data_IF_530961723735
#
_entry.id   IF_530961723735
#
_cell.length_a   1.000
_cell.length_b   1.000
_cell.length_c   1.000
_cell.angle_alpha   90.00
_cell.angle_beta   90.00
_cell.angle_gamma   90.00
#
_symmetry.space_group_name_H-M   'P 1'
#
loop_
_entity.id
_entity.type
_entity.pdbx_description
1 polymer ?
#
# COMPACT_ATOMS: atom_id res chain seq x y z
N UNK A 1 10.68 6.34 5.13
CA UNK A 1 11.02 5.33 6.10
C UNK A 1 9.59 4.11 5.73
N UNK A 2 10.75 2.87 5.03
CA UNK A 2 9.92 1.70 4.57
C UNK A 2 9.47 0.81 6.18
N UNK A 3 8.47 0.50 6.37
CA UNK A 3 8.24 -0.38 7.54
C UNK A 3 7.03 -1.13 7.21
N UNK A 4 6.94 -2.30 8.09
CA UNK A 4 5.67 -3.75 8.33
C UNK A 4 5.06 -3.26 9.02
N UNK A 5 5.04 -2.02 10.00
CA UNK A 5 4.16 -1.88 10.98
C UNK A 5 3.35 -0.36 10.28
N UNK A 6 3.73 0.15 9.28
CA UNK A 6 3.34 1.36 9.15
C UNK A 6 1.89 0.66 8.15
N UNK A 7 0.88 1.80 8.21
CA UNK A 7 -0.57 1.25 7.46
C UNK A 7 0.20 2.64 5.72
N UNK A 8 0.07 1.95 4.71
CA UNK A 8 -0.24 3.40 3.62
C UNK A 8 -1.09 2.94 2.87
N UNK A 9 -1.16 4.24 2.22
CA UNK A 9 -2.31 4.80 1.24
C UNK A 9 -1.50 4.66 0.12
N UNK A 10 -2.27 3.87 -1.22
CA UNK A 10 -1.03 3.24 -2.36
C UNK A 10 -2.24 4.37 -3.47
N UNK A 11 -0.96 4.95 -4.23
CA UNK A 11 -1.20 5.39 -5.43
C UNK A 11 -0.81 4.90 -6.38
N UNK A 12 -1.69 3.89 -7.51
CA UNK A 12 -1.20 3.40 -8.47
C UNK A 12 -1.43 4.27 -9.33
N UNK A 13 -0.44 4.66 -10.56
CA UNK A 13 -0.89 6.02 -11.81
C UNK A 13 -0.92 5.49 -12.96
N UNK A 14 -1.12 3.61 -12.49
CA UNK A 14 -1.77 2.78 -13.79
C UNK A 14 -2.79 2.91 -13.11
N UNK A 15 -3.86 3.16 -13.13
CA UNK A 15 -5.09 3.01 -13.02
C UNK A 15 -5.86 4.25 -13.22
N UNK A 16 -4.53 5.04 -14.12
CA UNK A 16 -5.70 6.76 -14.33
C UNK A 16 -5.44 7.97 -13.47
N UNK A 17 -6.36 8.73 -13.41
CA UNK A 17 -6.28 10.07 -13.07
C UNK A 17 -7.41 10.12 -11.77
N UNK A 18 -7.77 8.83 -11.51
CA UNK A 18 -8.65 8.76 -10.20
C UNK A 18 -8.51 7.39 -9.84
N UNK A 19 -6.92 6.76 -9.15
CA UNK A 19 -6.75 5.50 -8.81
C UNK A 19 -8.23 5.21 -7.82
N UNK A 20 -8.35 3.67 -7.82
CA UNK A 20 -9.12 3.07 -6.43
C UNK A 20 -8.22 3.48 -4.92
N UNK A 21 -8.99 3.82 -4.00
CA UNK A 21 -8.24 3.95 -2.66
C UNK A 21 -7.87 2.37 -2.32
N UNK A 22 -6.75 2.59 -1.96
CA UNK A 22 -6.05 1.13 -1.58
C UNK A 22 -4.87 1.53 -0.56
N UNK A 23 -5.07 0.29 0.32
CA UNK A 23 -4.62 0.61 1.75
C UNK A 23 -3.55 -0.94 1.20
N UNK A 24 -2.36 -0.27 2.15
CA UNK A 24 -1.08 -0.91 2.09
C UNK A 24 -0.13 -1.69 3.72
N UNK A 25 -0.77 -2.87 4.24
CA UNK A 25 -0.58 -3.06 5.37
C UNK A 25 0.42 -4.27 5.01
N UNK A 26 1.70 -4.81 6.09
CA UNK A 26 2.90 -4.90 6.22
C UNK A 26 3.81 -4.98 4.70
N UNK A 27 4.04 -3.78 4.60
CA UNK A 27 4.00 -3.56 3.13
C UNK A 27 5.85 -4.39 3.29
N UNK A 28 6.48 -4.86 1.72
CA UNK A 28 8.01 -5.79 2.68
C UNK A 28 8.39 -5.05 1.04
N UNK A 29 9.60 -4.49 0.63
CA UNK A 29 10.51 -4.40 -0.09
C UNK A 29 11.77 -4.71 -0.25
N UNK A 30 12.27 -5.36 -0.88
CA UNK A 30 13.11 -6.35 -1.72
C UNK A 30 13.80 -5.55 -2.70
N UNK A 31 15.13 -6.02 -3.77
CA UNK A 31 15.58 -5.19 -4.46
C UNK A 31 15.20 -5.71 -5.70
N UNK A 32 14.03 -6.35 -6.38
CA UNK A 32 13.21 -6.48 -7.57
C UNK A 32 11.52 -6.06 -7.51
N UNK A 33 10.95 -6.47 -6.09
CA UNK A 33 9.59 -6.50 -5.75
C UNK A 33 9.25 -5.63 -4.52
N UNK A 34 8.12 -5.32 -4.68
CA UNK A 34 6.80 -4.47 -3.26
C UNK A 34 6.03 -5.65 -3.23
N UNK A 35 6.01 -6.34 -2.09
CA UNK A 35 4.73 -6.67 -1.50
C UNK A 35 3.67 -6.39 -0.31
N UNK A 36 2.93 -6.25 -0.50
CA UNK A 36 1.24 -5.85 0.94
C UNK A 36 0.66 -6.55 1.14
N UNK A 37 -0.35 -6.48 1.62
CA UNK A 37 -2.34 -6.87 1.63
C UNK A 37 -2.36 -5.59 2.03
N UNK A 38 -3.76 -5.66 0.69
CA UNK A 38 -5.09 -4.60 0.97
C UNK A 38 -5.64 -5.77 2.39
N UNK A 39 -6.74 -5.19 2.57
CA UNK A 39 -7.50 -5.79 3.58
C UNK A 39 -9.01 -6.70 2.91
N UNK A 40 -8.31 -7.48 1.81
CA UNK A 40 -9.08 -8.35 1.10
C UNK A 40 -8.09 -9.56 0.28
N UNK A 41 -7.04 -9.04 -0.53
CA UNK A 41 -5.89 -9.61 -0.39
C UNK A 41 -4.21 -9.22 -0.81
N UNK A 42 -3.28 -10.13 -0.75
CA UNK A 42 -1.94 -10.01 -0.92
C UNK A 42 -2.07 -9.39 -2.42
N UNK A 43 -0.80 -8.30 -2.76
CA UNK A 43 -0.51 -7.34 -3.77
C UNK A 43 1.01 -8.00 -3.76
N UNK A 44 1.56 -8.47 -5.01
CA UNK A 44 3.93 -7.73 -5.47
C UNK A 44 3.32 -7.31 -6.65
N UNK A 45 4.35 -6.69 -6.58
CA UNK A 45 4.94 -5.81 -7.76
C UNK A 45 6.18 -5.76 -8.13
N UNK A 46 6.83 -6.18 -9.41
CA UNK A 46 7.66 -6.39 -9.71
C UNK A 46 8.41 -4.58 -10.18
N UNK A 47 9.71 -4.43 -10.12
CA UNK A 47 10.17 -3.11 -10.41
C UNK A 47 11.09 -2.90 -9.62
N UNK A 48 11.37 -1.51 -9.14
CA UNK A 48 12.26 -0.68 -8.19
C UNK A 48 12.03 0.27 -7.34
N UNK A 49 13.07 0.66 -6.16
CA UNK A 49 12.81 1.52 -5.38
C UNK A 49 13.84 2.69 -6.44
N UNK A 50 12.48 4.05 -6.12
CA UNK A 50 12.90 4.88 -6.65
C UNK A 50 13.30 5.80 -5.74
N UNK A 51 13.01 5.91 -4.56
CA UNK A 51 13.58 6.84 -4.00
C UNK A 51 12.45 6.61 -2.34
N UNK A 52 13.19 6.59 -1.01
CA UNK A 52 12.01 6.83 0.20
C UNK A 52 11.82 8.25 0.20
N UNK A 53 10.63 8.62 0.74
CA UNK A 53 10.34 10.30 1.25
C UNK A 53 10.37 10.51 2.63
N UNK A 54 10.07 11.50 3.47
CA UNK A 54 10.07 11.91 4.78
C UNK A 54 8.70 11.04 5.41
N UNK A 55 7.60 10.71 4.34
CA UNK A 55 6.39 10.19 4.76
C UNK A 55 6.02 8.77 3.99
N UNK A 56 6.90 8.01 3.67
CA UNK A 56 6.94 6.95 2.72
C UNK A 56 8.21 6.33 1.81
N UNK A 57 7.22 6.00 0.36
CA UNK A 57 8.40 5.97 -0.72
C UNK A 57 7.65 5.69 -1.77
N UNK A 58 8.40 5.71 -2.97
CA UNK A 58 7.94 5.56 -4.34
C UNK A 58 8.79 4.49 -5.31
N UNK A 59 7.61 3.70 -5.38
CA UNK A 59 7.64 2.58 -5.90
C UNK A 59 7.59 2.13 -7.88
N UNK A 60 8.75 2.04 -8.73
CA UNK A 60 8.65 1.91 -10.48
C UNK A 60 8.41 0.70 -10.61
N UNK A 61 6.92 0.55 -10.92
CA UNK A 61 6.47 -0.87 -11.52
C UNK A 61 6.88 -0.93 -12.87
N UNK A 62 7.51 -1.95 -13.13
CA UNK A 62 8.43 -2.48 -13.98
C UNK A 62 8.35 -4.17 -14.16
N UNK A 63 7.79 -4.85 -14.88
CA UNK A 63 7.07 -6.17 -15.19
C UNK A 63 7.81 -6.57 -16.76
N UNK A 64 8.53 -8.16 -16.54
CA UNK A 64 8.80 -8.57 -17.75
C UNK A 64 7.24 -9.53 -18.06
N UNK A 65 6.80 -8.89 -18.90
CA UNK A 65 5.29 -10.35 -19.30
C UNK A 65 5.82 -11.05 -20.81
N UNK A 66 5.17 -11.83 -20.79
CA UNK A 66 5.45 -12.78 -21.79
C UNK A 66 5.39 -13.09 -23.61
N UNK A 67 4.41 -11.83 -23.86
CA UNK A 67 4.03 -10.99 -24.61
C UNK A 67 4.48 -9.90 -25.16
N UNK A 68 4.72 -9.06 -24.49
CA UNK A 68 5.35 -7.74 -24.40
C UNK A 68 7.13 -7.53 -24.30
N UNK A 69 7.62 -8.22 -23.25
CA UNK A 69 8.77 -8.17 -23.01
C UNK A 69 8.61 -7.57 -21.48
N UNK A 70 9.51 -6.46 -21.56
CA UNK A 70 9.60 -5.43 -20.41
C UNK A 70 8.52 -4.45 -20.55
N UNK A 71 7.58 -3.89 -19.67
CA UNK A 71 6.39 -3.36 -19.47
C UNK A 71 6.40 -2.30 -17.93
N UNK A 72 6.70 -1.09 -18.95
CA UNK A 72 6.33 -0.02 -18.05
C UNK A 72 5.30 0.34 -17.58
N UNK A 73 4.64 -0.02 -16.41
CA UNK A 73 3.42 0.64 -15.74
C UNK A 73 3.10 1.52 -14.72
N UNK A 74 4.43 2.25 -14.32
CA UNK A 74 4.51 3.97 -13.87
C UNK A 74 4.60 3.30 -12.47
N UNK A 75 4.24 4.94 -11.88
CA UNK A 75 4.91 4.95 -10.20
C UNK A 75 3.45 4.55 -9.57
N UNK A 76 3.57 4.13 -8.53
CA UNK A 76 3.38 3.82 -7.43
C UNK A 76 3.97 4.37 -6.02
N UNK A 77 3.02 5.35 -5.39
CA UNK A 77 3.28 6.49 -4.51
C UNK A 77 2.64 5.62 -2.95
N UNK A 78 3.49 5.29 -2.17
CA UNK A 78 3.16 4.74 -0.79
C UNK A 78 3.17 5.65 0.30
N UNK A 79 2.38 6.58 0.58
CA UNK A 79 2.08 7.12 1.86
C UNK A 79 1.82 6.70 3.23
N UNK A 80 2.48 6.83 3.97
CA UNK A 80 2.21 6.84 5.65
C UNK A 80 0.88 7.30 5.69
N UNK A 81 0.23 6.79 6.24
CA UNK A 81 -1.45 7.32 6.84
C UNK A 81 -1.63 8.05 8.03
N UNK A 82 -2.07 9.12 7.98
CA UNK A 82 -1.82 9.84 9.57
C UNK A 82 -3.09 9.00 9.79
N UNK A 83 -3.49 9.31 11.56
CA UNK A 83 -5.13 9.12 11.77
C UNK A 83 -6.15 10.77 10.95
N UNK A 84 -5.78 11.31 11.12
CA UNK A 84 -6.59 12.68 10.45
C UNK A 84 -6.66 11.99 8.96
N UNK A 85 -5.60 11.87 8.01
CA UNK A 85 -5.89 11.53 6.82
C UNK A 85 -6.71 10.32 6.55
N UNK A 86 -6.78 9.24 7.37
CA UNK A 86 -7.48 8.09 7.76
C UNK A 86 -9.07 8.53 7.71
N UNK A 87 -9.42 9.49 9.19
CA UNK A 87 -10.40 9.97 9.15
C UNK A 87 -11.33 10.68 8.02
N UNK A 88 -10.36 11.32 7.45
CA UNK A 88 -11.27 12.37 5.91
C UNK A 88 -11.19 11.83 5.01
N UNK A 89 -10.13 10.70 4.54
CA UNK A 89 -10.00 10.22 3.06
C UNK A 89 -10.45 8.43 3.46
N UNK A 90 -10.19 7.81 4.25
CA UNK A 90 -10.42 6.38 4.05
C UNK A 90 -11.62 6.25 5.16
N UNK A 91 -12.11 6.67 6.21
CA UNK A 91 -13.24 6.55 7.45
C UNK A 91 -14.48 6.43 6.60
N UNK A 92 -14.44 7.57 5.54
CA UNK A 92 -16.00 7.50 5.04
C UNK A 92 -16.67 6.54 4.02
N UNK A 93 -15.43 5.75 3.22
CA UNK A 93 -15.53 4.78 2.42
C UNK A 93 -15.50 3.31 2.86
N UNK A 94 -15.19 3.23 4.45
CA UNK A 94 -15.22 2.00 4.98
C UNK A 94 -16.61 1.30 5.43
N UNK A 95 -16.90 0.28 4.69
CA UNK A 95 -18.16 -0.47 5.00
C UNK A 95 -17.99 -1.07 6.50
N UNK A 96 -19.36 -1.14 7.16
CA UNK A 96 -19.42 -1.68 8.63
C UNK A 96 -19.04 -0.32 9.56
N UNK A 97 -18.83 -1.42 11.02
CA UNK A 97 -18.31 -0.27 12.19
C UNK A 97 -17.22 -0.55 12.63
N UNK A 98 -16.34 0.38 11.65
CA UNK A 98 -14.55 1.28 12.39
C UNK A 98 -14.67 1.66 13.85
N UNK A 99 -14.01 0.73 14.65
CA UNK A 99 -13.41 1.99 15.89
C UNK A 99 -12.92 3.02 16.12
N UNK A 100 -12.99 4.15 16.83
CA UNK A 100 -12.39 5.51 17.08
C UNK A 100 -10.91 4.89 17.58
N UNK A 101 -9.93 5.33 16.55
CA UNK A 101 -8.91 5.58 17.13
C UNK A 101 -8.32 6.91 18.02
N UNK A 102 -7.33 6.80 18.57
CA UNK A 102 -7.06 8.06 19.43
C UNK A 102 -5.51 8.39 18.92
N UNK A 103 -4.79 7.46 18.20
CA UNK A 103 -3.69 7.79 17.52
C UNK A 103 -3.57 6.89 16.26
N UNK A 104 -2.50 7.50 15.45
CA UNK A 104 -2.25 6.97 14.10
C UNK A 104 -1.65 5.11 14.22
N UNK A 105 -1.00 5.37 15.81
CA UNK A 105 -0.66 3.85 15.98
C UNK A 105 -1.36 2.83 16.36
N UNK A 106 -2.23 3.16 16.88
CA UNK A 106 -3.62 2.19 17.22
C UNK A 106 -4.28 2.06 16.30
N UNK A 107 -3.99 2.93 15.00
CA UNK A 107 -4.77 2.37 13.88
C UNK A 107 -3.83 1.81 13.10
N UNK A 108 -2.48 1.72 13.04
CA UNK A 108 -1.81 0.72 12.53
C UNK A 108 -1.78 -0.81 12.89
N UNK A 109 -1.72 -0.64 14.18
CA UNK A 109 -1.93 -1.81 15.19
C UNK A 109 -3.24 -2.27 15.13
N UNK A 110 -4.20 -1.65 15.28
CA UNK A 110 -5.76 -2.65 14.82
C UNK A 110 -5.97 -2.70 13.19
N UNK A 111 -4.91 -2.19 11.92
CA UNK A 111 -5.36 -2.92 10.81
C UNK A 111 -4.03 -4.12 10.78
N UNK A 112 -3.22 -3.77 11.27
CA UNK A 112 -2.20 -5.37 11.41
C UNK A 112 -3.25 -6.28 12.00
N UNK A 113 -3.32 -6.49 13.62
CA UNK A 113 -4.02 -7.60 13.85
C UNK A 113 -5.20 -8.14 13.21
N UNK A 114 -6.03 -7.20 11.93
CA UNK A 114 -6.69 -8.00 11.88
C UNK A 114 -6.59 -8.53 10.64
N UNK A 115 -5.88 -8.14 9.48
CA UNK A 115 -5.36 -8.16 8.29
C UNK A 115 -4.06 -8.91 7.94
N UNK A 116 -3.00 -8.44 8.72
CA UNK A 116 -1.93 -8.98 8.38
C UNK A 116 -1.49 -10.53 8.31
N UNK A 117 -2.39 -11.03 8.84
CA UNK A 117 -2.36 -13.13 8.55
C UNK A 117 -2.71 -13.43 7.16
N UNK A 118 -3.29 -12.73 5.93
CA UNK A 118 -3.86 -13.20 4.98
C UNK A 118 -2.89 -13.28 3.66
N UNK A 119 -1.31 -13.87 4.44
CA UNK A 119 -0.64 -14.04 3.21
C UNK A 119 -0.42 -13.09 1.77
N UNK A 120 1.23 -13.42 1.05
CA UNK A 120 1.35 -12.87 0.14
C UNK A 120 0.76 -13.51 -1.10
N UNK A 121 -0.42 -13.39 -1.63
CA UNK A 121 -0.70 -14.74 -2.74
C UNK A 121 -0.01 -14.31 -4.03
N UNK A 122 0.73 -15.27 -4.17
CA UNK A 122 1.46 -15.69 -5.78
C UNK A 122 0.81 -16.14 -6.76
#
# INVERSE_FOLDING_TARGET
>A
MISDKVLYLVKDSSFGPNPPLQLAICVEVHDNWVGFHSTGRGHQFFGKLVKETEDGFIWHRVENTLEEGIRDFGMIVFKALTLEEYNTKVRPFVEGTVPEFNSTEELYEFYYSNFAERGYHY
#
